data_IF_278650249590
#
_entry.id   IF_278650249590
#
_cell.length_a   1.000
_cell.length_b   1.000
_cell.length_c   1.000
_cell.angle_alpha   90.00
_cell.angle_beta   90.00
_cell.angle_gamma   90.00
#
_symmetry.space_group_name_H-M   'P 1'
#
loop_
_entity.id
_entity.type
_entity.pdbx_description
1 polymer ?
#
# COMPACT_ATOMS: atom_id res chain seq x y z
N UNK A 1 -22.29 -22.54 -1.92
CA UNK A 1 -22.37 -21.18 -1.79
C UNK A 1 -24.00 -20.59 -1.25
N UNK A 2 -23.88 -20.08 -0.01
CA UNK A 2 -24.93 -19.43 0.27
C UNK A 2 -25.38 -18.55 -0.69
N UNK A 3 -26.63 -18.36 -0.98
CA UNK A 3 -27.24 -17.83 -2.04
C UNK A 3 -27.67 -15.98 -0.93
N UNK A 4 -27.28 -15.38 -1.01
CA UNK A 4 -27.91 -14.39 0.14
C UNK A 4 -29.24 -13.44 -0.28
N UNK A 5 -29.78 -13.70 0.78
CA UNK A 5 -30.95 -13.69 0.97
C UNK A 5 -31.45 -12.21 -0.23
N UNK A 6 -32.23 -12.03 -1.07
CA UNK A 6 -32.79 -10.58 -1.94
C UNK A 6 -32.81 -9.42 -1.15
N UNK A 7 -32.32 -8.55 -1.10
CA UNK A 7 -32.82 -7.11 -0.42
C UNK A 7 -33.94 -6.47 -0.77
N UNK A 8 -34.68 -6.21 0.70
CA UNK A 8 -36.01 -5.68 0.78
C UNK A 8 -35.99 -4.31 -0.11
N UNK A 9 -37.44 -4.20 -0.12
CA UNK A 9 -37.34 -2.59 -0.89
C UNK A 9 -37.37 -1.63 0.13
N UNK A 10 -37.21 -1.74 1.72
CA UNK A 10 -37.17 -0.77 2.75
C UNK A 10 -35.75 -0.46 2.27
N UNK A 11 -34.72 -1.16 2.49
CA UNK A 11 -33.41 -1.86 2.12
C UNK A 11 -32.92 -0.73 1.00
N UNK A 12 -33.68 -1.13 -0.12
CA UNK A 12 -33.47 -0.41 -1.42
C UNK A 12 -33.20 0.71 -1.64
N UNK A 13 -34.76 1.45 -0.99
CA UNK A 13 -34.77 2.68 -0.36
C UNK A 13 -34.09 3.46 0.19
N UNK A 14 -33.72 2.78 1.01
CA UNK A 14 -32.34 3.06 2.27
C UNK A 14 -31.10 3.70 1.62
N UNK A 15 -30.96 2.87 0.47
CA UNK A 15 -29.71 2.75 -0.50
C UNK A 15 -29.49 4.36 -1.05
N UNK A 16 -30.58 4.47 -1.83
CA UNK A 16 -31.03 5.93 -2.69
C UNK A 16 -30.74 7.23 -1.51
N UNK A 17 -31.68 7.48 -0.49
CA UNK A 17 -31.58 8.14 0.65
C UNK A 17 -30.29 7.97 0.98
N UNK A 18 -29.61 7.24 1.22
CA UNK A 18 -28.11 7.50 1.78
C UNK A 18 -27.13 7.86 1.18
N UNK A 19 -27.58 7.52 -0.42
CA UNK A 19 -26.13 7.57 -1.57
C UNK A 19 -24.94 7.14 -1.20
N UNK A 20 -24.61 6.46 -1.77
CA UNK A 20 -23.78 5.08 -1.93
C UNK A 20 -22.45 5.70 -2.78
N UNK A 21 -22.41 6.99 -2.82
CA UNK A 21 -21.56 8.00 -3.39
C UNK A 21 -20.74 8.44 -2.42
N UNK A 22 -19.87 7.33 -1.71
CA UNK A 22 -19.35 7.74 -1.06
C UNK A 22 -17.85 8.90 -1.41
N UNK A 23 -18.03 10.32 -1.07
CA UNK A 23 -17.08 11.17 -2.10
C UNK A 23 -15.85 11.00 -1.50
N UNK A 24 -15.18 10.24 -0.32
CA UNK A 24 -14.13 9.88 0.16
C UNK A 24 -13.36 9.09 -0.50
N UNK A 25 -14.39 8.08 -1.08
CA UNK A 25 -13.97 6.73 -2.46
C UNK A 25 -13.30 7.36 -3.18
N UNK A 26 -13.66 8.27 -3.92
CA UNK A 26 -13.86 9.23 -5.06
C UNK A 26 -12.45 9.62 -5.13
N UNK A 27 -12.15 10.92 -4.07
CA UNK A 27 -11.07 11.63 -3.36
C UNK A 27 -9.85 10.82 -3.42
N UNK A 28 -10.01 9.66 -2.23
CA UNK A 28 -8.68 8.66 -1.77
C UNK A 28 -8.67 8.00 -2.79
N UNK A 29 -9.04 7.23 -3.70
CA UNK A 29 -8.56 6.85 -5.27
C UNK A 29 -7.87 7.84 -6.19
N UNK A 30 -8.36 9.13 -6.09
CA UNK A 30 -7.72 9.97 -6.88
C UNK A 30 -6.41 10.46 -6.21
N UNK A 31 -6.19 9.99 -5.08
CA UNK A 31 -5.00 10.53 -4.26
C UNK A 31 -4.04 9.46 -4.67
N UNK A 32 -4.21 8.39 -4.61
CA UNK A 32 -3.76 7.31 -4.65
C UNK A 32 -2.86 7.13 -5.91
N UNK A 33 -3.79 7.09 -7.14
CA UNK A 33 -3.71 7.13 -8.53
C UNK A 33 -2.61 8.16 -8.61
N UNK A 34 -2.61 9.12 -8.06
CA UNK A 34 -1.75 10.83 -8.63
C UNK A 34 -0.55 10.49 -7.96
N UNK A 35 -0.62 9.68 -6.66
CA UNK A 35 0.93 9.31 -5.62
C UNK A 35 1.68 7.97 -7.28
N UNK A 36 0.82 7.31 -7.12
CA UNK A 36 1.40 6.39 -7.98
C UNK A 36 1.73 6.27 -9.52
N UNK A 37 0.96 7.39 -9.94
CA UNK A 37 1.70 7.97 -11.45
C UNK A 37 2.62 8.66 -11.37
N UNK A 38 2.51 9.69 -10.47
CA UNK A 38 3.88 10.19 -10.25
C UNK A 38 5.04 9.59 -9.79
N UNK A 39 4.88 8.61 -9.19
CA UNK A 39 6.42 7.65 -8.73
C UNK A 39 6.52 6.74 -10.08
N UNK A 40 5.84 6.49 -11.23
CA UNK A 40 5.55 6.08 -11.95
C UNK A 40 6.49 7.06 -13.21
N UNK A 41 6.18 8.12 -13.12
CA UNK A 41 6.35 9.36 -14.34
C UNK A 41 7.60 9.58 -13.86
N UNK A 42 7.89 9.95 -12.26
CA UNK A 42 9.30 10.24 -12.03
C UNK A 42 10.21 9.32 -12.14
N UNK A 43 10.16 8.22 -12.22
CA UNK A 43 11.30 7.43 -12.49
C UNK A 43 11.96 7.62 -11.21
N UNK A 44 11.95 8.74 -10.09
CA UNK A 44 12.37 8.97 -9.35
C UNK A 44 13.13 7.98 -8.29
N UNK A 45 14.88 8.04 -8.54
CA UNK A 45 15.55 7.70 -7.09
C UNK A 45 15.28 8.19 -6.35
N UNK A 46 14.51 8.64 -5.73
CA UNK A 46 14.37 9.61 -4.48
C UNK A 46 13.95 8.47 -3.66
N UNK A 47 13.72 7.13 -3.95
CA UNK A 47 13.13 6.11 -3.07
C UNK A 47 14.53 5.26 -3.09
N UNK A 48 15.41 5.09 -2.83
CA UNK A 48 16.09 3.54 -2.46
C UNK A 48 15.07 2.64 -2.46
N UNK A 49 14.98 1.35 -3.39
CA UNK A 49 14.15 0.34 -3.01
C UNK A 49 14.20 -0.48 -1.57
N UNK A 50 13.32 -0.19 -0.80
CA UNK A 50 13.73 -0.40 0.89
C UNK A 50 12.38 -1.75 0.93
N UNK A 51 12.56 -1.77 1.76
CA UNK A 51 10.69 -3.01 2.20
C UNK A 51 9.94 -2.94 2.23
N UNK A 52 9.99 -0.97 3.26
CA UNK A 52 8.73 -0.34 3.57
C UNK A 52 8.23 0.09 2.40
N UNK A 53 9.07 0.62 1.55
CA UNK A 53 8.35 0.64 0.13
C UNK A 53 7.49 -0.24 -0.55
N UNK A 54 8.01 -1.78 -0.28
CA UNK A 54 7.03 -2.80 -0.97
C UNK A 54 6.22 -3.04 0.24
N UNK A 55 5.70 -2.86 1.25
CA UNK A 55 4.90 -3.42 2.46
C UNK A 55 3.47 -2.15 1.41
N UNK A 56 4.00 -0.86 1.68
CA UNK A 56 3.25 0.67 1.00
C UNK A 56 3.07 0.04 -0.49
N UNK A 57 3.45 -0.67 -1.53
CA UNK A 57 3.25 -1.28 -2.70
C UNK A 57 1.92 -1.94 -2.02
N UNK A 58 2.29 -3.41 -1.37
CA UNK A 58 1.09 -4.38 -1.04
C UNK A 58 -0.43 -3.26 -0.36
N UNK A 59 0.21 -2.48 0.69
CA UNK A 59 -0.85 -1.70 1.09
C UNK A 59 -1.65 -1.21 0.22
N UNK A 60 -1.25 -0.23 -0.80
CA UNK A 60 -2.17 0.50 -2.24
C UNK A 60 -2.58 -0.67 -2.94
N UNK A 61 -1.93 -1.94 -3.38
CA UNK A 61 -2.55 -3.01 -4.17
C UNK A 61 -3.77 -3.22 -3.48
N UNK A 62 -3.96 -4.04 -1.72
CA UNK A 62 -4.63 -4.53 -0.62
C UNK A 62 -5.90 -3.14 -1.01
N UNK A 63 -5.59 -2.11 -0.74
CA UNK A 63 -6.53 -0.73 -0.81
C UNK A 63 -7.38 -0.95 -1.81
N UNK A 64 -7.04 -0.51 -3.18
CA UNK A 64 -7.29 -0.93 -4.86
C UNK A 64 -8.22 -1.85 -5.06
N UNK A 65 -7.81 -3.27 -4.36
CA UNK A 65 -8.32 -4.41 -4.73
C UNK A 65 -9.92 -4.48 -3.53
N UNK A 66 -9.58 -4.07 -2.42
CA UNK A 66 -10.60 -3.91 -1.38
C UNK A 66 -11.56 -2.95 -1.90
N UNK A 67 -11.25 -1.85 -2.79
CA UNK A 67 -12.43 -0.62 -3.11
C UNK A 67 -13.12 -1.87 -4.43
N UNK A 68 -12.04 -1.77 -5.32
CA UNK A 68 -12.72 -2.80 -6.74
C UNK A 68 -13.84 -3.73 -6.17
N UNK A 69 -13.52 -4.65 -5.26
CA UNK A 69 -14.68 -5.68 -4.84
C UNK A 69 -15.69 -5.20 -3.72
N UNK A 70 -15.47 -4.31 -3.29
CA UNK A 70 -16.62 -3.33 -2.63
C UNK A 70 -17.36 -2.76 -3.72
N UNK A 71 -16.91 -2.23 -4.61
CA UNK A 71 -18.14 -1.69 -6.09
C UNK A 71 -18.43 -2.71 -6.78
N UNK A 72 -17.92 -3.68 -6.69
CA UNK A 72 -18.26 -4.88 -7.58
C UNK A 72 -19.35 -5.33 -6.96
N UNK A 73 -19.54 -5.56 -6.05
CA UNK A 73 -20.73 -6.02 -4.91
C UNK A 73 -21.70 -4.90 -4.99
N UNK A 74 -21.30 -3.36 -4.28
CA UNK A 74 -22.66 -3.20 -4.29
C UNK A 74 -23.11 -2.06 -5.79
N UNK A 75 -22.49 -2.57 -6.78
CA UNK A 75 -22.77 -2.35 -8.16
C UNK A 75 -23.55 -3.76 -8.92
N UNK A 76 -23.44 -4.75 -8.33
CA UNK A 76 -24.45 -5.76 -8.43
C UNK A 76 -26.07 -5.59 -7.58
N UNK A 77 -25.27 -5.31 -6.17
CA UNK A 77 -27.27 -4.93 -5.10
C UNK A 77 -27.78 -4.06 -5.87
N UNK A 78 -27.05 -2.41 -6.80
CA UNK A 78 -27.81 -1.43 -7.24
C UNK A 78 -28.21 -2.07 -8.66
N UNK A 79 -28.13 -2.88 -9.66
CA UNK A 79 -27.96 -3.11 -10.70
C UNK A 79 -29.37 -4.23 -10.38
N UNK A 80 -29.09 -5.52 -9.45
CA UNK A 80 -30.24 -6.14 -8.87
C UNK A 80 -31.27 -5.28 -8.19
N UNK A 81 -31.40 -4.71 -7.71
CA UNK A 81 -32.79 -3.36 -6.83
C UNK A 81 -33.66 -3.11 -8.33
N UNK A 82 -32.75 -2.53 -9.55
CA UNK A 82 -33.18 -1.75 -10.43
C UNK A 82 -34.16 -2.85 -11.09
N UNK A 83 -33.49 -4.16 -11.50
CA UNK A 83 -34.43 -5.22 -12.21
C UNK A 83 -35.81 -5.56 -11.23
N UNK A 84 -35.57 -5.65 -10.01
CA UNK A 84 -36.46 -5.73 -9.21
C UNK A 84 -37.65 -4.65 -8.83
N UNK A 85 -37.55 -3.42 -9.94
CA UNK A 85 -38.32 -2.52 -10.13
C UNK A 85 -38.50 -2.25 -11.29
N UNK A 86 -37.29 -2.94 -12.65
CA UNK A 86 -37.97 -2.81 -13.57
C UNK A 86 -38.75 -4.18 -14.01
N UNK A 87 -39.84 -4.15 -13.76
CA UNK A 87 -40.26 -5.94 -13.56
C UNK A 87 -41.33 -6.05 -15.13
N UNK A 88 -41.08 -5.31 -15.94
CA UNK A 88 -41.89 -5.23 -17.42
C UNK A 88 -42.78 -4.40 -17.73
N UNK A 89 -43.52 -3.85 -16.05
CA UNK A 89 -44.21 -2.65 -16.31
C UNK A 89 -44.02 -1.39 -16.45
N UNK A 90 -44.92 -0.50 -16.68
CA UNK A 90 -44.68 0.98 -17.28
C UNK A 90 -44.47 1.11 -15.94
N UNK A 91 -43.59 2.10 -15.67
CA UNK A 91 -42.59 2.64 -14.57
C UNK A 91 -43.45 4.36 -15.04
N UNK A 92 -44.07 4.74 -13.47
CA UNK A 92 -44.43 6.00 -13.85
C UNK A 92 -43.89 6.62 -12.26
N UNK A 93 -43.89 7.97 -12.59
CA UNK A 93 -43.04 9.24 -11.32
C UNK A 93 -42.29 8.44 -10.52
N UNK A 94 -42.23 8.16 -9.21
CA UNK A 94 -41.17 7.97 -8.04
C UNK A 94 -40.25 6.74 -8.62
N UNK A 95 -41.17 5.82 -9.26
CA UNK A 95 -40.45 4.31 -9.36
C UNK A 95 -39.66 4.59 -10.71
N UNK A 96 -40.16 5.07 -11.66
CA UNK A 96 -38.87 5.40 -12.61
C UNK A 96 -37.47 6.49 -12.23
N UNK A 97 -38.04 7.39 -11.61
CA UNK A 97 -37.10 8.10 -10.87
C UNK A 97 -35.82 7.31 -10.08
N UNK A 98 -36.33 5.93 -9.11
CA UNK A 98 -36.11 5.51 -8.64
C UNK A 98 -34.88 4.57 -8.91
N UNK A 99 -35.43 3.92 -10.61
CA UNK A 99 -34.30 2.70 -11.97
C UNK A 99 -33.98 3.62 -12.01
N UNK A 100 -33.90 4.61 -12.40
CA UNK A 100 -33.16 5.55 -13.18
C UNK A 100 -31.51 5.82 -11.90
N UNK A 101 -32.43 6.37 -11.20
CA UNK A 101 -30.87 6.56 -9.79
C UNK A 101 -30.15 5.48 -9.57
N UNK A 102 -30.65 4.46 -9.13
CA UNK A 102 -29.96 3.24 -9.16
C UNK A 102 -29.04 2.22 -10.01
N UNK A 103 -29.38 2.72 -11.40
CA UNK A 103 -28.51 2.33 -12.43
C UNK A 103 -27.22 3.42 -12.86
N UNK A 104 -27.70 4.62 -12.21
CA UNK A 104 -26.91 6.05 -12.34
C UNK A 104 -25.63 5.40 -11.27
N UNK A 105 -26.28 5.09 -10.39
CA UNK A 105 -25.46 4.36 -9.10
C UNK A 105 -24.22 3.21 -9.37
N UNK A 106 -25.28 2.27 -10.23
CA UNK A 106 -24.05 1.39 -10.59
C UNK A 106 -23.36 1.34 -11.67
N UNK A 107 -23.32 2.57 -12.60
CA UNK A 107 -22.91 3.07 -13.32
C UNK A 107 -21.42 3.66 -13.09
N UNK A 108 -21.64 4.30 -11.81
CA UNK A 108 -20.92 5.24 -11.09
C UNK A 108 -19.77 4.18 -10.30
N UNK A 109 -20.10 3.16 -9.65
CA UNK A 109 -19.74 2.00 -8.99
C UNK A 109 -18.47 1.00 -10.09
N UNK A 110 -19.62 1.00 -11.35
CA UNK A 110 -18.35 0.05 -12.51
C UNK A 110 -17.16 0.93 -12.74
N UNK A 111 -17.62 2.28 -13.03
CA UNK A 111 -16.60 3.80 -12.72
C UNK A 111 -15.57 3.11 -11.88
N UNK A 112 -15.72 3.61 -10.51
CA UNK A 112 -14.44 3.06 -9.64
C UNK A 112 -13.75 2.03 -9.93
N UNK A 113 -14.89 0.50 -9.66
CA UNK A 113 -14.60 -0.39 -10.00
C UNK A 113 -12.82 -0.27 -11.02
N UNK A 114 -13.56 0.11 -12.47
CA UNK A 114 -12.74 0.16 -13.29
C UNK A 114 -10.76 0.86 -13.07
N UNK A 115 -11.13 2.18 -12.67
CA UNK A 115 -10.25 3.12 -11.64
C UNK A 115 -9.28 2.47 -10.47
N UNK A 116 -10.17 1.43 -9.69
CA UNK A 116 -9.22 0.83 -8.79
C UNK A 116 -8.47 -0.38 -9.56
N UNK A 117 -9.22 -1.49 -10.50
CA UNK A 117 -8.25 -1.80 -11.41
C UNK A 117 -6.85 -1.69 -12.29
N UNK A 118 -7.01 -0.33 -12.54
CA UNK A 118 -5.82 -0.10 -12.97
C UNK A 118 -5.03 0.87 -12.01
N UNK A 119 -5.45 0.97 -10.72
CA UNK A 119 -4.54 1.38 -10.01
C UNK A 119 -3.91 -0.17 -9.29
N UNK A 120 -4.55 -1.29 -9.14
CA UNK A 120 -3.76 -2.18 -8.26
C UNK A 120 -2.81 -3.01 -9.88
N UNK A 121 -3.23 -2.49 -10.81
CA UNK A 121 -2.47 -2.89 -11.58
C UNK A 121 -0.66 -2.00 -12.04
N UNK A 122 -1.21 -0.96 -11.65
CA UNK A 122 0.17 -0.09 -11.72
C UNK A 122 1.29 -0.31 -10.45
N UNK A 123 0.48 -0.57 -9.40
CA UNK A 123 0.62 -0.84 -8.32
C UNK A 123 2.00 -2.04 -8.48
N UNK A 124 1.19 -3.26 -9.06
CA UNK A 124 1.57 -4.25 -9.59
C UNK A 124 3.06 -3.85 -10.48
N UNK A 125 3.15 -2.93 -11.29
CA UNK A 125 3.95 -2.82 -12.27
C UNK A 125 5.52 -2.18 -11.37
N UNK A 126 4.81 -0.91 -10.51
CA UNK A 126 5.59 -0.13 -9.55
C UNK A 126 6.44 -1.33 -8.88
N UNK A 127 6.09 -2.28 -7.82
CA UNK A 127 6.32 -3.37 -7.38
C UNK A 127 7.67 -4.22 -8.11
N UNK A 128 7.20 -4.83 -8.92
CA UNK A 128 7.92 -5.75 -10.47
C UNK A 128 9.30 -4.20 -10.75
N UNK A 129 9.13 -3.32 -10.90
CA UNK A 129 10.14 -2.22 -11.44
C UNK A 129 10.95 -2.38 -10.21
N UNK A 130 10.90 -1.84 -8.91
CA UNK A 130 11.85 -1.64 -7.73
C UNK A 130 12.48 -3.15 -7.30
N UNK A 131 11.58 -4.63 -7.41
CA UNK A 131 12.25 -5.78 -7.39
C UNK A 131 13.39 -5.71 -8.72
N UNK A 132 13.36 -5.57 -9.72
CA UNK A 132 14.34 -5.62 -10.59
C UNK A 132 15.31 -4.43 -10.53
N UNK A 133 14.95 -2.98 -10.10
CA UNK A 133 16.13 -2.36 -9.98
C UNK A 133 17.04 -3.20 -8.42
N UNK A 134 16.16 -3.82 -7.45
CA UNK A 134 16.85 -3.98 -6.51
C UNK A 134 17.56 -5.07 -6.58
N UNK A 135 17.41 -5.88 -7.34
CA UNK A 135 18.42 -7.44 -8.34
C UNK A 135 19.97 -7.11 -9.04
N UNK A 136 19.41 -5.94 -9.54
CA UNK A 136 20.57 -5.55 -10.80
C UNK A 136 21.57 -4.32 -10.26
N UNK A 137 20.98 -3.58 -9.39
CA UNK A 137 22.29 -2.78 -8.58
C UNK A 137 23.00 -3.41 -7.30
N UNK A 138 24.17 -3.59 -7.48
CA UNK A 138 25.09 -3.88 -5.72
C UNK A 138 24.69 -2.80 -4.96
N UNK A 139 25.64 -2.74 -4.19
CA UNK A 139 25.63 -1.96 -3.09
C UNK A 139 26.60 -1.38 -3.05
N UNK A 140 27.27 -0.36 -4.48
CA UNK A 140 28.25 0.45 -3.98
C UNK A 140 28.36 1.57 -3.39
N UNK A 141 27.36 2.01 -3.25
CA UNK A 141 26.84 3.31 -1.98
C UNK A 141 26.29 3.11 -1.09
N UNK A 142 26.12 2.41 0.09
CA UNK A 142 26.13 2.35 1.29
C UNK A 142 24.23 2.24 0.61
N UNK A 143 23.49 1.78 0.03
CA UNK A 143 22.10 2.37 -0.24
C UNK A 143 21.38 1.46 0.65
N UNK A 144 21.55 0.28 1.05
CA UNK A 144 21.40 -0.52 1.79
C UNK A 144 20.83 0.05 3.34
N UNK A 145 21.84 0.77 3.79
CA UNK A 145 21.70 1.41 4.70
C UNK A 145 21.00 2.52 4.98
N UNK A 146 20.88 3.03 3.96
CA UNK A 146 19.72 4.36 3.49
C UNK A 146 18.64 3.58 3.73
N UNK A 147 18.16 2.70 2.90
CA UNK A 147 17.11 1.48 2.91
C UNK A 147 17.03 1.28 4.58
N UNK A 148 17.27 0.65 5.04
CA UNK A 148 17.55 0.94 6.61
C UNK A 148 17.58 1.88 7.76
N UNK A 149 17.56 2.63 7.24
CA UNK A 149 17.22 4.06 7.76
C UNK A 149 15.85 4.25 7.54
N UNK A 150 14.99 4.52 6.44
CA UNK A 150 14.38 4.58 6.33
C UNK A 150 12.74 3.65 7.05
N UNK A 151 13.34 2.79 7.09
CA UNK A 151 12.58 1.21 7.88
C UNK A 151 12.82 1.55 8.96
N UNK A 152 13.94 2.25 9.55
CA UNK A 152 13.76 2.28 11.29
C UNK A 152 13.48 3.61 11.53
N UNK A 153 13.02 4.86 10.50
CA UNK A 153 12.13 5.93 10.88
C UNK A 153 10.51 5.48 11.05
N UNK A 154 10.21 4.38 9.53
CA UNK A 154 8.91 4.15 9.90
C UNK A 154 8.90 3.24 11.13
N UNK A 155 9.36 2.12 12.00
CA UNK A 155 9.67 1.46 12.68
C UNK A 155 9.31 2.41 14.06
N UNK A 156 9.91 3.63 14.28
CA UNK A 156 10.04 4.57 15.25
C UNK A 156 8.44 5.11 15.38
N UNK A 157 8.39 5.63 13.95
CA UNK A 157 7.18 6.00 13.85
C UNK A 157 5.62 5.25 14.55
N UNK A 158 6.04 4.32 13.94
CA UNK A 158 4.67 3.03 14.60
C UNK A 158 4.77 3.17 16.68
N UNK A 159 6.07 3.14 16.87
CA UNK A 159 6.48 3.24 18.27
C UNK A 159 6.04 4.34 18.92
N UNK A 160 6.01 6.01 17.96
CA UNK A 160 5.34 7.13 18.85
C UNK A 160 3.66 6.71 18.58
N UNK A 161 3.61 6.04 17.83
CA UNK A 161 1.65 6.07 17.73
C UNK A 161 1.18 5.43 18.78
N UNK A 162 2.16 4.29 18.59
CA UNK A 162 1.77 3.13 19.84
C UNK A 162 1.78 3.92 21.15
N UNK A 163 3.08 4.66 21.85
CA UNK A 163 3.34 5.33 22.78
C UNK A 163 3.09 6.70 22.90
N UNK A 164 2.47 7.07 23.47
CA UNK A 164 2.55 8.78 24.01
C UNK A 164 4.02 9.61 23.96
N UNK A 165 4.63 9.67 23.25
CA UNK A 165 6.26 10.10 22.84
C UNK A 165 5.35 11.46 22.98
N UNK A 166 6.47 12.19 23.81
CA UNK A 166 6.64 13.76 23.79
C UNK A 166 6.14 14.14 22.57
N UNK A 167 5.36 15.20 22.63
CA UNK A 167 4.92 16.33 20.86
C UNK A 167 6.34 16.75 20.76
N UNK A 168 6.93 16.40 19.43
CA UNK A 168 8.09 17.65 18.94
C UNK A 168 9.53 17.45 19.44
N UNK A 169 9.85 16.09 19.75
CA UNK A 169 10.86 14.84 19.68
C UNK A 169 11.67 14.94 18.46
N UNK A 170 13.14 14.95 18.25
CA UNK A 170 13.73 14.14 16.77
C UNK A 170 13.85 12.51 16.68
N UNK A 171 13.83 12.06 15.96
CA UNK A 171 13.46 10.61 16.17
C UNK A 171 15.28 9.79 16.26
N UNK A 172 15.95 10.66 16.23
CA UNK A 172 17.22 10.20 16.86
C UNK A 172 17.41 10.33 18.60
N UNK A 173 16.20 11.05 19.31
CA UNK A 173 16.16 10.95 20.80
C UNK A 173 15.60 10.09 21.29
N UNK A 174 14.42 9.66 20.41
CA UNK A 174 13.51 8.53 20.25
C UNK A 174 14.11 7.33 19.95
N UNK A 175 15.27 7.33 19.18
CA UNK A 175 15.99 6.02 19.03
C UNK A 175 17.19 6.06 20.21
N UNK A 176 17.66 6.82 20.60
CA UNK A 176 18.42 6.85 21.89
C UNK A 176 17.93 6.80 23.16
N UNK A 177 16.31 6.66 23.14
CA UNK A 177 15.71 6.57 24.48
C UNK A 177 15.34 5.29 24.11
N UNK A 178 15.03 4.46 23.20
CA UNK A 178 14.18 3.25 23.04
C UNK A 178 15.18 2.01 23.81
N UNK A 179 14.74 1.19 24.25
CA UNK A 179 15.54 0.16 25.12
C UNK A 179 15.32 -0.99 24.42
N UNK A 180 16.80 -1.56 23.78
CA UNK A 180 16.87 -2.84 22.84
C UNK A 180 16.50 -2.48 21.38
N UNK A 181 16.68 -1.11 21.49
CA UNK A 181 16.08 -0.79 19.70
C UNK A 181 17.16 -1.62 18.71
N UNK A 182 18.12 -2.16 18.59
CA UNK A 182 18.65 -2.48 17.57
C UNK A 182 18.25 -4.41 17.56
N UNK A 183 18.34 -5.22 18.61
CA UNK A 183 17.54 -6.13 18.28
C UNK A 183 15.94 -6.24 17.91
N UNK A 184 15.37 -5.18 18.21
CA UNK A 184 14.07 -5.33 17.88
C UNK A 184 13.61 -4.83 16.78
N UNK A 185 14.35 -3.94 16.20
CA UNK A 185 14.56 -3.11 14.95
C UNK A 185 15.03 -4.13 13.98
N UNK A 186 16.22 -5.26 14.09
CA UNK A 186 16.76 -6.07 13.25
C UNK A 186 15.60 -7.78 13.56
N UNK A 187 14.98 -7.77 14.58
CA UNK A 187 14.14 -8.58 14.03
C UNK A 187 12.96 -8.42 13.03
N UNK A 188 12.48 -7.21 13.07
CA UNK A 188 11.42 -6.73 12.28
C UNK A 188 12.19 -6.43 10.66
N UNK A 189 13.48 -6.32 10.54
CA UNK A 189 14.35 -6.17 9.76
C UNK A 189 14.44 -7.28 9.15
N UNK A 190 14.52 -8.16 9.50
CA UNK A 190 15.13 -9.79 8.94
C UNK A 190 13.86 -10.78 8.41
N UNK A 191 13.05 -10.20 8.21
CA UNK A 191 11.28 -10.46 7.92
C UNK A 191 11.66 -9.94 6.26
N UNK A 192 12.43 -8.81 5.85
CA UNK A 192 12.59 -8.28 4.39
C UNK A 192 13.77 -9.33 3.70
N UNK A 193 14.64 -9.96 4.21
CA UNK A 193 15.42 -11.44 3.38
C UNK A 193 14.28 -12.23 3.33
N UNK A 194 13.52 -12.52 3.76
CA UNK A 194 12.37 -13.59 4.06
C UNK A 194 11.67 -13.67 2.67
N UNK A 195 10.94 -11.74 2.82
CA UNK A 195 10.11 -11.09 1.72
C UNK A 195 10.58 -11.18 0.28
N UNK A 196 12.03 -10.83 0.33
CA UNK A 196 12.86 -10.95 -1.04
C UNK A 196 13.21 -12.60 -1.26
N UNK A 197 13.63 -13.45 -0.76
CA UNK A 197 13.55 -14.90 -1.03
C UNK A 197 12.26 -15.41 -1.72
N UNK A 198 11.08 -14.91 -1.16
CA UNK A 198 9.54 -15.21 -1.76
C UNK A 198 9.59 -14.77 -2.85
N UNK A 199 9.95 -13.03 -2.63
CA UNK A 199 9.56 -12.31 -4.17
C UNK A 199 10.55 -13.09 -5.23
N UNK A 200 11.85 -13.71 -4.92
CA UNK A 200 12.54 -14.63 -5.68
C UNK A 200 12.06 -15.36 -6.78
N UNK A 201 11.46 -16.64 -5.82
CA UNK A 201 10.77 -17.66 -6.36
C UNK A 201 9.53 -17.48 -7.30
N UNK A 202 9.07 -15.57 -7.23
CA UNK A 202 8.30 -15.82 -9.04
C UNK A 202 9.55 -15.40 -10.18
N UNK A 203 10.79 -15.20 -10.19
CA UNK A 203 11.56 -15.18 -11.31
C UNK A 203 12.18 -16.46 -11.28
N UNK A 204 11.81 -17.38 -10.62
CA UNK A 204 12.94 -18.69 -11.01
C UNK A 204 12.97 -19.65 -11.68
N UNK A 205 11.38 -19.36 -12.84
CA UNK A 205 10.45 -20.30 -13.67
C UNK A 205 10.86 -19.44 -14.51
N UNK A 206 11.79 -18.34 -15.19
CA UNK A 206 11.47 -17.83 -16.07
C UNK A 206 12.90 -16.99 -16.86
N UNK A 207 12.63 -16.35 -17.82
CA UNK A 207 13.75 -15.78 -18.44
C UNK A 207 14.92 -14.99 -17.41
N UNK A 208 13.92 -14.33 -16.36
CA UNK A 208 14.68 -13.29 -15.35
C UNK A 208 15.27 -14.09 -14.32
N UNK A 209 15.83 -15.28 -14.39
CA UNK A 209 16.55 -15.65 -13.49
C UNK A 209 17.46 -14.96 -12.84
N UNK A 210 18.15 -14.23 -12.66
CA UNK A 210 19.34 -13.31 -12.83
C UNK A 210 18.57 -12.57 -11.56
N UNK A 211 17.46 -11.79 -11.44
CA UNK A 211 16.17 -11.43 -10.87
C UNK A 211 16.14 -12.04 -9.50
N UNK A 212 16.00 -13.41 -9.54
CA UNK A 212 15.73 -13.88 -8.56
C UNK A 212 17.32 -14.15 -7.61
N UNK A 213 18.41 -14.48 -8.28
CA UNK A 213 19.53 -14.58 -7.99
C UNK A 213 20.18 -13.18 -7.29
N UNK A 214 19.66 -12.22 -8.22
CA UNK A 214 19.86 -10.61 -7.21
C UNK A 214 19.32 -10.36 -5.67
N UNK A 215 18.05 -11.21 -6.05
CA UNK A 215 17.14 -10.91 -4.79
C UNK A 215 17.43 -11.58 -3.54
N UNK A 216 17.95 -12.83 -3.78
CA UNK A 216 18.86 -13.57 -2.98
C UNK A 216 19.48 -13.19 -2.35
N UNK A 217 20.82 -12.35 -3.50
CA UNK A 217 21.79 -11.45 -2.57
C UNK A 217 22.05 -10.91 -1.73
N UNK A 218 20.59 -9.97 -1.95
CA UNK A 218 19.85 -9.13 -1.00
C UNK A 218 19.46 -9.16 0.04
N UNK A 219 18.38 -10.51 0.36
CA UNK A 219 18.12 -11.06 1.37
C UNK A 219 19.81 -11.36 2.08
N UNK A 220 20.33 -12.56 1.73
CA UNK A 220 21.61 -12.67 2.66
C UNK A 220 22.36 -11.39 3.31
N UNK A 221 22.61 -10.15 2.12
CA UNK A 221 23.25 -8.78 2.78
C UNK A 221 22.27 -8.24 3.89
N UNK A 222 21.09 -8.41 3.82
CA UNK A 222 19.93 -8.09 4.61
C UNK A 222 20.50 -8.92 6.37
N UNK A 223 20.18 -9.90 5.73
CA UNK A 223 20.98 -10.79 6.93
C UNK A 223 22.28 -10.43 7.74
N UNK A 224 23.34 -10.48 6.43
CA UNK A 224 24.71 -10.22 7.13
C UNK A 224 24.27 -8.88 8.37
N UNK A 225 23.71 -7.31 7.53
CA UNK A 225 23.41 -6.61 8.38
C UNK A 225 22.49 -6.47 9.82
N UNK A 226 21.59 -7.61 9.87
CA UNK A 226 21.07 -7.66 11.50
C UNK A 226 22.05 -8.91 12.13
N UNK A 227 23.09 -8.88 11.74
CA UNK A 227 23.85 -10.22 12.49
C UNK A 227 24.60 -9.20 13.77
N UNK A 228 24.76 -8.31 13.77
CA UNK A 228 24.81 -7.19 14.67
C UNK A 228 24.03 -5.97 14.72
N UNK A 229 22.84 -6.40 15.30
CA UNK A 229 22.23 -5.18 15.72
C UNK A 229 22.68 -3.95 16.03
N UNK A 230 23.27 -3.76 17.09
CA UNK A 230 23.45 -2.43 17.37
C UNK A 230 24.56 -1.48 16.58
N UNK A 231 25.69 -2.40 15.96
CA UNK A 231 26.29 -1.92 14.64
C UNK A 231 25.41 -1.44 13.84
N UNK A 232 24.26 -2.14 12.92
CA UNK A 232 23.06 -2.06 12.34
C UNK A 232 22.79 -0.46 12.36
N UNK A 233 22.61 -0.06 13.68
CA UNK A 233 21.71 1.07 14.32
C UNK A 233 22.71 2.02 14.41
N UNK A 234 24.28 1.88 14.76
CA UNK A 234 25.11 2.66 14.42
C UNK A 234 25.66 3.21 12.82
N UNK A 235 25.59 2.39 12.14
CA UNK A 235 25.85 2.84 10.62
C UNK A 235 24.48 3.45 10.02
N UNK A 236 23.33 3.15 10.52
CA UNK A 236 22.15 3.75 10.15
C UNK A 236 22.22 5.25 10.74
N UNK A 237 22.26 5.17 12.19
CA UNK A 237 22.69 6.78 12.55
C UNK A 237 24.02 7.69 11.94
N UNK A 238 24.97 7.09 11.94
CA UNK A 238 26.15 7.51 10.42
C UNK A 238 26.19 8.19 9.58
N UNK A 239 24.49 7.28 8.72
CA UNK A 239 24.63 7.58 7.48
C UNK A 239 24.18 8.66 6.70
N UNK A 240 24.17 9.63 5.87
CA UNK A 240 24.01 10.89 5.16
C UNK A 240 22.69 10.65 5.23
N UNK A 241 21.52 10.35 4.81
CA UNK A 241 20.45 10.08 5.03
C UNK A 241 20.20 10.55 6.20
N UNK A 242 20.44 9.62 7.45
CA UNK A 242 19.54 10.07 8.70
C UNK A 242 20.47 10.97 9.34
N UNK A 243 21.47 11.63 8.78
CA UNK A 243 22.30 13.02 9.31
C UNK A 243 21.50 14.27 8.77
N UNK A 244 21.29 13.89 7.64
CA UNK A 244 20.80 15.15 6.64
C UNK A 244 19.10 15.63 6.20
N UNK A 245 18.53 14.28 6.61
CA UNK A 245 17.17 13.67 6.47
C UNK A 245 16.53 13.95 7.92
N UNK A 246 15.43 13.18 8.24
CA UNK A 246 14.43 13.23 9.50
C UNK A 246 15.44 13.00 11.24
N UNK A 247 16.36 12.18 10.72
CA UNK A 247 16.83 11.48 12.32
C UNK A 247 17.53 13.10 12.85
N UNK A 248 18.63 13.38 11.74
CA UNK A 248 19.82 14.34 12.54
C UNK A 248 19.37 16.07 12.36
N UNK A 249 18.08 16.27 12.10
CA UNK A 249 17.92 17.82 11.66
C UNK A 249 16.47 17.77 12.08
N UNK A 250 15.38 17.78 13.47
CA UNK A 250 14.91 18.66 13.66
C UNK A 250 13.37 18.23 12.48
N UNK A 251 13.16 17.25 12.24
CA UNK A 251 11.99 17.04 11.64
C UNK A 251 10.82 16.93 12.75
N UNK A 252 10.42 17.70 13.13
CA UNK A 252 8.63 18.01 14.42
C UNK A 252 8.55 17.06 14.03
N UNK A 253 7.74 16.03 13.74
CA UNK A 253 6.06 15.44 13.71
C UNK A 253 5.35 16.07 14.63
#
# INVERSE_FOLDING_TARGET
>A
MAIEAPLSEEEIRSMVDQGIVDPKVESSLRAEHTVVSTTLELHTDLFFPSLAHLDLQDSREGYAVSVRDRMAADGERLRHGAAVFDDGRDLTGEEAALVSELRRQAAWCDARRAEADALAADVRRLRDGHLREMATTGDPRGELIDAAAFDLMEFLFAEIEAFVAPEGGCLDEVAGASIDLGPRFAATFVGLSERARSCAEAYTASEDAAVAEGLRRRADEVEALCADPEDLVAQIRASAWWRSGAGGRGATW
#
